data_IF_501765747229
#
_entry.id   IF_501765747229
#
_cell.length_a   1.000
_cell.length_b   1.000
_cell.length_c   1.000
_cell.angle_alpha   90.00
_cell.angle_beta   90.00
_cell.angle_gamma   90.00
#
_symmetry.space_group_name_H-M   'P 1'
#
loop_
_entity.id
_entity.type
_entity.pdbx_description
1 polymer ?
#
# COMPACT_ATOMS: atom_id res chain seq x y z
N UNK A 1 -28.57 44.76 13.52
CA UNK A 1 -27.74 44.50 14.78
C UNK A 1 -27.84 42.99 15.31
N UNK A 2 -26.92 42.23 15.34
CA UNK A 2 -26.79 41.29 15.82
C UNK A 2 -24.92 40.85 16.15
N UNK A 3 -24.79 41.57 17.39
CA UNK A 3 -24.14 41.57 17.87
C UNK A 3 -23.68 40.27 18.74
N UNK A 4 -22.70 39.21 17.77
CA UNK A 4 -22.31 37.74 18.64
C UNK A 4 -21.12 39.00 19.46
N UNK A 5 -21.15 39.12 20.70
CA UNK A 5 -20.11 38.97 21.58
C UNK A 5 -20.19 37.45 22.65
N UNK A 6 -19.36 36.92 22.29
CA UNK A 6 -18.60 35.57 22.92
C UNK A 6 -17.77 34.94 22.26
N UNK A 7 -16.52 35.54 22.28
CA UNK A 7 -14.89 34.19 22.34
C UNK A 7 -14.10 34.75 22.79
N UNK A 8 -13.29 34.54 24.06
CA UNK A 8 -12.41 34.91 24.41
C UNK A 8 -11.00 35.59 23.36
N UNK A 9 -10.62 36.64 23.16
CA UNK A 9 -9.48 37.00 21.81
C UNK A 9 -8.26 36.59 22.54
N UNK A 10 -7.56 35.43 22.17
CA UNK A 10 -6.63 35.03 22.79
C UNK A 10 -5.24 35.94 22.00
N UNK A 11 -4.55 35.86 22.85
CA UNK A 11 -3.13 36.57 21.51
C UNK A 11 -2.04 35.53 21.70
N UNK A 12 -1.45 35.62 20.62
CA UNK A 12 -0.22 34.60 20.68
C UNK A 12 0.79 34.90 20.62
N UNK A 13 2.23 34.05 20.31
CA UNK A 13 3.68 34.40 20.83
C UNK A 13 3.82 34.18 19.31
N UNK A 14 5.33 34.99 19.17
CA UNK A 14 5.23 35.21 17.38
C UNK A 14 7.18 34.24 18.11
N UNK A 15 7.10 33.24 17.85
CA UNK A 15 8.47 32.19 18.67
C UNK A 15 8.65 31.26 17.36
N UNK A 16 9.87 31.54 16.80
CA UNK A 16 10.77 30.51 15.59
C UNK A 16 11.69 29.62 16.70
N UNK A 17 11.86 28.24 16.87
CA UNK A 17 12.79 27.41 17.09
C UNK A 17 14.41 27.69 16.22
N UNK A 18 14.09 27.58 14.76
CA UNK A 18 14.95 28.26 13.81
C UNK A 18 16.02 29.33 14.19
N UNK A 19 15.51 30.32 14.43
CA UNK A 19 15.95 31.75 14.73
C UNK A 19 16.52 31.31 15.90
N UNK A 20 16.09 30.58 16.75
CA UNK A 20 17.14 30.37 18.36
C UNK A 20 18.24 30.18 18.12
N UNK A 21 18.11 28.71 16.81
CA UNK A 21 19.00 27.59 16.86
C UNK A 21 20.17 28.64 16.05
N UNK A 22 19.89 29.12 15.05
CA UNK A 22 20.69 30.14 14.47
C UNK A 22 21.80 31.16 15.03
N UNK A 23 20.98 31.55 16.70
CA UNK A 23 21.88 32.34 17.10
C UNK A 23 22.28 31.57 18.30
N UNK A 24 22.59 30.21 17.99
CA UNK A 24 23.91 29.76 18.70
C UNK A 24 22.72 29.38 19.96
N UNK A 25 21.86 28.90 20.03
CA UNK A 25 20.72 28.45 21.37
C UNK A 25 20.29 26.97 21.03
N UNK A 26 21.24 25.81 21.20
CA UNK A 26 20.98 24.88 20.54
C UNK A 26 20.52 23.75 21.84
N UNK A 27 20.59 24.31 23.03
CA UNK A 27 20.53 23.48 24.21
C UNK A 27 19.21 23.96 24.71
N UNK A 28 18.31 22.79 24.14
CA UNK A 28 16.80 22.60 24.94
C UNK A 28 16.30 23.30 26.08
N UNK A 29 16.93 22.78 27.12
CA UNK A 29 17.18 23.20 28.37
C UNK A 29 17.18 24.39 29.09
N UNK A 30 17.87 25.35 27.88
CA UNK A 30 17.96 26.61 28.08
C UNK A 30 16.48 27.84 27.80
N UNK A 31 15.46 27.10 28.01
CA UNK A 31 14.41 27.68 27.88
C UNK A 31 13.43 26.39 28.35
N UNK A 32 13.10 25.66 27.91
CA UNK A 32 12.79 24.26 28.58
C UNK A 32 13.18 23.57 29.96
N UNK A 33 12.09 23.90 31.27
CA UNK A 33 13.13 23.62 32.51
C UNK A 33 11.74 22.28 32.65
N UNK A 34 12.33 21.34 33.62
CA UNK A 34 11.80 20.13 33.91
C UNK A 34 10.76 20.61 34.98
N UNK A 35 9.99 19.60 35.62
CA UNK A 35 9.21 19.82 37.01
C UNK A 35 9.63 17.91 37.64
N UNK A 36 9.47 17.79 38.49
CA UNK A 36 10.44 16.47 39.27
C UNK A 36 9.52 15.44 38.30
N UNK A 37 8.83 15.37 37.66
CA UNK A 37 8.21 13.95 37.04
C UNK A 37 9.13 14.18 35.67
N UNK A 38 10.02 15.10 35.47
CA UNK A 38 10.85 15.30 34.04
C UNK A 38 9.79 15.46 32.50
N UNK A 39 8.59 16.24 32.93
CA UNK A 39 8.10 16.18 32.14
C UNK A 39 8.45 17.74 31.72
N UNK A 40 8.87 18.42 30.28
CA UNK A 40 8.73 19.66 29.87
C UNK A 40 7.71 20.26 29.97
N UNK A 41 8.03 21.77 30.62
CA UNK A 41 7.16 23.04 30.40
C UNK A 41 7.43 23.96 29.83
N UNK A 42 6.16 24.50 29.54
CA UNK A 42 6.42 25.95 28.81
C UNK A 42 7.34 27.08 29.16
N UNK A 43 8.54 27.53 28.43
CA UNK A 43 9.31 28.66 29.11
C UNK A 43 8.22 29.80 29.31
N UNK A 44 8.49 30.05 30.13
CA UNK A 44 7.58 31.26 30.85
C UNK A 44 8.52 32.79 30.21
N UNK A 45 7.62 33.56 30.30
CA UNK A 45 7.81 34.95 29.65
C UNK A 45 9.56 35.59 30.69
N UNK A 46 9.76 35.25 31.83
CA UNK A 46 10.75 35.40 32.47
C UNK A 46 12.06 34.68 31.62
N UNK A 47 11.88 33.44 31.21
CA UNK A 47 12.71 33.16 30.14
C UNK A 47 13.51 33.76 28.95
N UNK A 48 12.27 34.38 28.17
CA UNK A 48 12.62 35.00 27.05
C UNK A 48 13.31 36.71 27.14
N UNK A 49 12.91 36.86 28.90
CA UNK A 49 13.64 38.34 29.54
C UNK A 49 14.88 38.19 29.46
N UNK A 50 15.24 37.14 29.91
CA UNK A 50 16.53 36.74 30.35
C UNK A 50 17.58 37.35 29.03
N UNK A 51 17.34 37.02 27.76
CA UNK A 51 18.20 37.76 26.85
C UNK A 51 17.15 38.95 25.98
N UNK A 52 15.76 38.90 25.67
CA UNK A 52 14.93 40.16 25.29
C UNK A 52 14.92 41.14 25.89
N UNK A 53 15.68 41.51 27.29
CA UNK A 53 14.42 42.65 28.43
C UNK A 53 15.15 43.45 27.60
N UNK A 54 16.03 44.26 26.94
CA UNK A 54 16.44 45.62 26.20
C UNK A 54 14.73 45.74 25.01
N UNK A 55 13.94 44.87 24.86
CA UNK A 55 13.19 45.08 23.81
C UNK A 55 11.80 45.32 25.22
N UNK A 56 11.68 44.79 26.10
CA UNK A 56 10.66 45.24 27.48
C UNK A 56 10.51 45.70 27.86
N UNK A 57 9.31 47.13 27.82
CA UNK A 57 9.19 48.25 28.12
C UNK A 57 7.46 48.00 28.33
N UNK A 58 6.95 48.06 29.99
CA UNK A 58 5.85 48.08 30.08
C UNK A 58 4.92 49.57 29.94
N UNK A 59 5.71 50.36 29.91
CA UNK A 59 5.04 51.89 29.58
C UNK A 59 4.70 51.95 28.40
N UNK A 60 5.12 50.83 27.37
CA UNK A 60 5.10 51.13 25.70
C UNK A 60 4.13 49.83 25.52
N UNK A 61 2.88 49.97 25.02
CA UNK A 61 2.63 48.59 24.65
C UNK A 61 2.84 47.88 22.93
N UNK A 62 3.89 48.60 22.20
CA UNK A 62 4.53 48.41 21.35
C UNK A 62 5.68 47.68 21.45
N UNK A 63 5.87 47.21 22.22
CA UNK A 63 7.38 46.55 22.79
C UNK A 63 6.87 45.61 23.11
N UNK A 64 5.17 45.10 23.72
CA UNK A 64 4.59 43.66 23.48
C UNK A 64 4.38 43.14 22.16
N UNK A 65 4.21 43.73 21.47
CA UNK A 65 3.93 43.57 19.60
C UNK A 65 5.10 42.82 19.20
N UNK A 66 6.61 42.77 19.54
CA UNK A 66 7.98 42.15 19.22
C UNK A 66 7.93 40.77 19.27
N UNK A 67 6.83 40.34 20.75
CA UNK A 67 6.85 38.66 20.79
C UNK A 67 5.27 38.41 20.96
N UNK A 68 4.55 39.50 21.09
CA UNK A 68 2.80 39.09 21.11
C UNK A 68 2.30 39.24 19.79
N UNK A 69 1.07 38.77 18.93
CA UNK A 69 0.63 39.25 17.99
C UNK A 69 -0.23 40.34 18.44
N UNK A 70 -0.97 40.33 19.32
CA UNK A 70 -1.54 41.15 20.54
C UNK A 70 -1.83 42.12 21.96
N UNK A 71 -1.05 43.46 21.90
CA UNK A 71 -1.04 43.35 23.53
C UNK A 71 -1.99 43.60 24.30
N UNK A 72 -1.72 43.21 25.51
CA UNK A 72 -2.54 43.17 26.94
C UNK A 72 -3.58 42.25 26.92
N UNK A 73 -2.91 41.28 26.75
CA UNK A 73 -4.00 39.60 26.88
C UNK A 73 -2.83 38.42 27.35
N UNK A 74 -3.35 38.15 28.06
CA UNK A 74 -2.80 36.57 28.99
C UNK A 74 -2.58 35.76 27.58
N UNK A 75 -1.91 35.26 28.10
CA UNK A 75 -1.48 34.01 26.79
C UNK A 75 -2.03 32.88 27.59
N UNK A 76 -2.97 32.50 26.73
CA UNK A 76 -3.07 30.76 26.82
C UNK A 76 -2.56 30.37 25.85
N UNK A 77 -1.29 29.22 25.98
CA UNK A 77 -1.07 28.13 24.92
C UNK A 77 -1.83 27.26 25.44
N UNK A 78 -2.91 27.19 24.77
CA UNK A 78 -3.72 25.94 24.44
C UNK A 78 -2.83 24.52 23.85
N UNK A 79 -2.28 23.77 25.31
CA UNK A 79 -1.61 22.89 24.76
C UNK A 79 -2.92 21.84 24.44
N UNK A 80 -3.19 21.71 23.48
CA UNK A 80 -4.11 20.43 23.10
C UNK A 80 -3.00 19.52 22.58
N UNK A 81 -3.15 18.36 23.41
CA UNK A 81 -2.42 17.00 22.94
C UNK A 81 -4.44 16.01 22.46
N UNK A 82 -4.17 16.38 21.23
CA UNK A 82 -4.51 15.06 20.37
C UNK A 82 -5.56 14.11 21.35
N UNK A 83 -6.55 13.79 21.36
CA UNK A 83 -7.10 13.09 22.82
C UNK A 83 -6.64 11.37 22.59
N UNK A 84 -6.12 10.99 20.82
CA UNK A 84 -5.56 9.83 20.53
C UNK A 84 -4.13 9.65 21.47
N UNK A 85 -3.41 10.46 21.86
CA UNK A 85 -2.07 10.62 22.73
C UNK A 85 -3.00 10.63 24.20
N UNK A 86 -3.79 10.42 24.76
CA UNK A 86 -4.34 10.58 26.33
C UNK A 86 -4.25 9.18 26.21
N UNK A 87 -4.82 8.38 26.09
CA UNK A 87 -4.80 6.59 25.99
C UNK A 87 -2.85 6.11 25.93
N UNK A 88 -2.23 6.94 26.04
CA UNK A 88 -1.19 6.18 25.56
C UNK A 88 -0.38 6.17 27.45
N UNK A 89 0.58 5.00 27.62
CA UNK A 89 1.33 5.17 28.46
C UNK A 89 2.84 5.53 28.19
N UNK A 90 2.83 6.84 28.60
CA UNK A 90 3.90 8.09 27.75
C UNK A 90 4.32 8.78 28.83
N UNK A 91 5.73 8.56 29.15
CA UNK A 91 6.51 9.41 30.43
C UNK A 91 7.64 9.91 29.71
N UNK A 92 7.63 10.93 29.46
CA UNK A 92 9.09 11.92 28.82
C UNK A 92 10.40 11.55 29.98
N UNK A 93 10.20 11.22 31.26
CA UNK A 93 11.13 10.88 32.49
C UNK A 93 12.01 9.40 31.76
N UNK A 94 11.15 8.40 31.87
CA UNK A 94 11.60 7.56 31.24
C UNK A 94 12.35 7.51 30.23
N UNK A 95 12.40 8.11 29.09
CA UNK A 95 13.00 8.71 27.94
C UNK A 95 13.95 9.10 27.54
N UNK A 96 13.95 10.11 29.00
CA UNK A 96 15.32 11.21 29.39
C UNK A 96 16.10 10.39 29.94
N UNK A 97 16.08 9.22 31.21
CA UNK A 97 16.76 8.63 31.49
C UNK A 97 17.04 7.28 31.07
N UNK A 98 16.82 7.22 29.98
CA UNK A 98 17.38 6.50 29.02
C UNK A 98 18.10 7.04 27.83
N UNK A 99 18.36 8.41 27.91
CA UNK A 99 19.70 9.01 27.03
C UNK A 99 18.73 8.88 25.86
N UNK A 100 17.45 9.31 25.82
CA UNK A 100 16.70 9.63 24.13
C UNK A 100 16.56 10.85 23.94
N UNK A 101 17.36 11.73 23.34
CA UNK A 101 17.28 13.25 23.21
C UNK A 101 16.16 13.57 22.24
N UNK A 102 15.59 14.76 22.69
CA UNK A 102 14.55 15.66 22.67
C UNK A 102 13.98 15.64 20.28
N UNK A 103 15.46 15.51 20.16
CA UNK A 103 14.96 15.97 18.85
C UNK A 103 14.81 14.52 17.95
N UNK A 104 15.48 13.31 18.26
CA UNK A 104 14.99 12.17 18.19
C UNK A 104 13.48 11.64 17.93
N UNK A 105 12.34 12.54 18.47
CA UNK A 105 11.46 12.35 18.68
C UNK A 105 10.35 13.61 18.02
N UNK A 106 11.16 14.67 18.63
CA UNK A 106 10.80 16.16 17.79
C UNK A 106 11.55 16.73 16.75
N UNK A 107 11.47 15.40 15.75
CA UNK A 107 12.02 15.89 13.95
C UNK A 107 12.14 16.99 13.57
N UNK A 108 13.49 17.86 13.38
CA UNK A 108 13.23 19.02 12.85
C UNK A 108 11.93 20.08 13.34
N UNK A 109 12.23 19.76 14.64
CA UNK A 109 11.54 21.34 15.67
C UNK A 109 13.00 22.24 15.51
N UNK A 110 14.23 22.10 15.28
CA UNK A 110 15.23 22.94 15.16
C UNK A 110 15.04 23.90 14.21
N UNK A 111 14.58 23.48 13.09
CA UNK A 111 13.84 24.68 11.83
C UNK A 111 13.03 24.74 11.73
N UNK A 112 11.76 24.77 12.58
CA UNK A 112 10.52 25.18 12.30
C UNK A 112 10.58 26.44 13.05
N UNK A 113 9.81 27.07 12.00
CA UNK A 113 9.23 28.79 12.72
C UNK A 113 7.79 28.59 13.49
N UNK A 114 7.15 27.89 13.65
CA UNK A 114 6.02 27.49 14.41
C UNK A 114 5.48 26.12 14.75
N UNK A 115 5.12 25.75 16.02
CA UNK A 115 5.17 24.25 16.45
C UNK A 115 3.40 24.29 15.87
N UNK A 116 3.96 23.42 15.29
CA UNK A 116 2.09 22.24 14.52
C UNK A 116 1.82 20.90 15.36
N UNK A 117 0.43 20.39 14.58
CA UNK A 117 0.59 19.22 15.51
C UNK A 117 1.55 18.20 14.77
N UNK A 118 1.56 18.38 13.65
CA UNK A 118 2.90 17.43 12.48
C UNK A 118 4.09 17.36 13.68
N UNK A 119 4.74 17.76 14.45
CA UNK A 119 5.72 17.45 15.30
C UNK A 119 5.54 17.14 16.05
N UNK A 120 4.67 16.31 16.50
CA UNK A 120 3.97 14.88 17.53
C UNK A 120 4.86 13.72 16.73
N UNK A 121 5.04 12.98 17.91
CA UNK A 121 5.52 11.97 17.62
C UNK A 121 4.76 10.71 16.57
N UNK A 122 4.76 10.15 16.17
CA UNK A 122 3.80 8.98 15.47
C UNK A 122 4.14 7.92 16.24
N UNK A 123 3.42 6.42 16.10
CA UNK A 123 3.45 5.77 17.11
C UNK A 123 4.10 4.80 16.11
N UNK A 124 4.02 4.73 14.60
CA UNK A 124 4.80 4.02 13.55
C UNK A 124 6.04 4.40 12.96
N UNK A 125 5.90 5.92 12.93
CA UNK A 125 7.44 6.32 12.42
C UNK A 125 8.53 6.65 13.74
N UNK A 126 8.25 6.84 14.38
CA UNK A 126 8.47 7.34 15.75
C UNK A 126 9.01 5.64 17.02
N UNK A 127 8.69 5.87 17.31
CA UNK A 127 8.17 5.28 18.45
C UNK A 127 8.82 3.40 18.16
N UNK A 128 7.90 2.97 17.43
CA UNK A 128 7.88 1.43 16.98
C UNK A 128 9.07 1.32 16.14
N UNK A 129 10.02 1.99 15.66
CA UNK A 129 11.31 1.48 15.21
C UNK A 129 12.72 1.45 16.20
N UNK A 130 12.47 2.06 17.07
CA UNK A 130 13.21 1.92 18.62
C UNK A 130 13.14 0.83 19.39
N UNK A 131 11.63 0.66 19.64
CA UNK A 131 10.83 -0.30 20.67
C UNK A 131 10.81 -1.51 19.99
N UNK A 132 10.96 -1.99 18.64
CA UNK A 132 11.13 -3.23 17.88
C UNK A 132 12.19 -3.88 17.64
N UNK A 133 13.33 -2.83 17.78
CA UNK A 133 15.14 -3.40 18.00
C UNK A 133 15.00 -4.08 19.56
N UNK A 134 14.21 -3.49 20.39
CA UNK A 134 14.18 -4.05 21.68
C UNK A 134 13.55 -5.51 22.09
N UNK A 135 12.79 -5.91 20.93
CA UNK A 135 12.19 -6.97 21.11
C UNK A 135 10.58 -6.58 20.36
N UNK A 136 9.89 -7.97 20.28
CA UNK A 136 8.59 -8.20 19.67
C UNK A 136 7.47 -7.48 20.59
N UNK A 137 8.23 -7.96 21.65
CA UNK A 137 7.14 -7.86 23.08
C UNK A 137 6.95 -6.42 23.58
N UNK A 138 8.29 -5.52 22.99
CA UNK A 138 7.87 -4.00 23.28
C UNK A 138 7.57 -3.50 22.31
N UNK A 139 6.87 -4.02 21.51
CA UNK A 139 5.46 -3.63 20.74
C UNK A 139 4.14 -4.45 20.30
N UNK A 140 4.40 -5.25 21.52
CA UNK A 140 3.04 -5.47 21.95
C UNK A 140 1.80 -4.27 22.31
N UNK A 141 0.82 -4.21 21.95
CA UNK A 141 -0.02 -3.11 22.03
C UNK A 141 -0.39 -2.51 23.41
N UNK A 142 -0.65 -3.66 24.82
CA UNK A 142 -0.25 -3.04 25.95
C UNK A 142 0.36 -2.65 26.68
N UNK A 143 1.54 -2.61 25.82
CA UNK A 143 3.09 -1.64 27.15
C UNK A 143 2.87 -0.55 26.28
N UNK A 144 1.97 0.35 25.01
CA UNK A 144 1.77 1.47 25.12
C UNK A 144 0.78 1.86 25.01
N UNK A 145 -0.67 0.98 25.29
CA UNK A 145 -2.37 1.52 25.10
C UNK A 145 -2.54 1.43 26.80
N UNK A 146 -3.25 2.16 27.62
CA UNK A 146 -3.89 1.55 28.41
C UNK A 146 -5.03 0.97 28.50
N UNK A 147 -5.60 1.32 27.48
CA UNK A 147 -6.94 0.14 27.10
C UNK A 147 -6.76 -0.22 25.30
N UNK A 148 -6.86 -1.28 24.93
CA UNK A 148 -6.86 -1.99 23.72
C UNK A 148 -8.12 -2.26 23.77
N UNK A 149 -9.23 -1.51 22.67
CA UNK A 149 -10.19 -1.96 22.18
C UNK A 149 -9.95 -3.17 20.76
N UNK A 150 -10.01 -4.30 21.18
CA UNK A 150 -9.78 -5.21 20.38
C UNK A 150 -10.93 -5.25 19.30
N UNK A 151 -12.33 -4.86 19.80
CA UNK A 151 -13.62 -4.65 19.15
C UNK A 151 -13.81 -3.60 18.46
N UNK A 152 -12.33 -2.64 18.30
CA UNK A 152 -12.88 -1.40 17.53
C UNK A 152 -11.85 -1.18 16.76
N UNK A 153 -11.61 -0.31 16.04
CA UNK A 153 -10.83 -0.19 15.08
C UNK A 153 -10.69 1.65 14.91
N UNK A 154 -8.94 1.95 15.52
CA UNK A 154 -9.13 3.02 15.49
C UNK A 154 -9.46 4.05 14.29
N UNK A 155 -9.64 5.10 14.28
CA UNK A 155 -10.36 6.31 12.86
C UNK A 155 -9.18 6.07 12.31
N UNK A 156 -8.85 5.73 10.89
CA UNK A 156 -8.42 5.64 9.76
C UNK A 156 -8.79 7.06 8.87
N UNK A 157 -10.36 7.03 8.91
CA UNK A 157 -10.53 8.53 8.92
C UNK A 157 -11.38 8.97 9.93
N UNK A 158 -11.56 10.37 10.25
CA UNK A 158 -12.10 10.84 11.80
C UNK A 158 -13.80 10.55 11.70
N UNK A 159 -14.18 10.28 10.38
CA UNK A 159 -15.57 9.94 10.07
C UNK A 159 -15.66 8.31 9.92
N UNK A 160 -15.11 7.27 9.40
CA UNK A 160 -15.40 5.83 8.77
C UNK A 160 -14.76 5.07 9.89
N UNK A 161 -15.77 4.37 10.73
CA UNK A 161 -15.64 2.95 11.33
C UNK A 161 -16.36 2.33 10.45
N UNK A 162 -15.57 0.84 10.38
CA UNK A 162 -15.61 -0.86 10.19
C UNK A 162 -16.44 -1.24 11.30
N UNK A 163 -17.37 -1.07 11.28
CA UNK A 163 -17.93 -1.63 12.23
C UNK A 163 -18.62 -3.05 12.31
N UNK A 164 -17.63 -4.25 13.10
CA UNK A 164 -17.63 -5.69 12.56
C UNK A 164 -19.51 -6.10 12.97
N UNK A 165 -20.18 -5.67 13.80
CA UNK A 165 -21.70 -5.93 13.64
C UNK A 165 -22.61 -5.25 12.64
N UNK A 166 -21.87 -4.60 11.86
CA UNK A 166 -22.54 -3.82 11.03
C UNK A 166 -23.39 -4.54 9.92
N UNK A 167 -24.76 -4.43 9.51
CA UNK A 167 -25.24 -4.81 8.61
C UNK A 167 -24.83 -5.54 7.03
N UNK A 168 -24.27 -4.12 7.08
CA UNK A 168 -23.42 -3.33 5.61
C UNK A 168 -21.99 -4.00 5.78
N UNK A 169 -21.53 -4.57 6.98
CA UNK A 169 -20.10 -4.53 6.62
C UNK A 169 -19.34 -5.55 5.90
N UNK A 170 -19.89 -6.25 4.97
CA UNK A 170 -19.50 -7.03 3.40
C UNK A 170 -18.92 -6.02 2.76
N UNK A 171 -19.57 -4.62 2.26
CA UNK A 171 -19.84 -3.66 1.57
C UNK A 171 -18.70 -2.75 2.31
N UNK A 172 -18.53 -2.24 3.58
CA UNK A 172 -17.86 -1.12 4.16
C UNK A 172 -16.49 -2.21 4.16
N UNK A 173 -16.05 -3.11 4.62
CA UNK A 173 -15.08 -3.72 5.16
C UNK A 173 -14.46 -4.05 3.61
N UNK A 174 -14.86 -4.43 2.66
CA UNK A 174 -14.53 -4.69 1.24
C UNK A 174 -13.91 -3.50 0.30
N UNK A 175 -14.40 -2.73 0.59
CA UNK A 175 -14.26 -1.41 0.22
C UNK A 175 -12.33 -0.69 1.02
N UNK A 176 -13.37 -0.72 2.43
CA UNK A 176 -11.75 -0.41 3.28
C UNK A 176 -10.58 -1.05 2.98
N UNK A 177 -10.67 -2.78 2.52
CA UNK A 177 -9.67 -3.64 2.54
C UNK A 177 -8.95 -2.94 0.94
N UNK A 178 -9.95 -3.07 0.28
CA UNK A 178 -9.83 -2.64 -1.19
C UNK A 178 -8.53 -1.04 -0.94
N UNK A 179 -8.47 -0.54 -0.58
CA UNK A 179 -7.79 1.04 -0.31
C UNK A 179 -7.04 0.69 0.78
N UNK A 180 -6.88 0.02 1.46
CA UNK A 180 -5.40 0.30 2.60
C UNK A 180 -5.56 -1.28 3.58
N UNK A 181 -4.88 -2.58 2.97
CA UNK A 181 -4.92 -3.65 3.37
C UNK A 181 -3.74 -4.09 4.50
N UNK A 182 -2.74 -3.44 4.10
CA UNK A 182 -1.55 -3.32 5.58
C UNK A 182 -2.21 -2.46 7.04
N UNK A 183 -2.92 -1.73 6.74
CA UNK A 183 -4.05 -1.40 8.26
C UNK A 183 -4.92 -1.87 8.68
N UNK A 184 -5.77 -3.14 8.13
CA UNK A 184 -5.67 -4.16 8.55
C UNK A 184 -5.13 -5.41 9.20
N UNK A 185 -4.00 -5.59 8.96
CA UNK A 185 -3.15 -6.46 9.14
C UNK A 185 -2.49 -6.13 10.86
N UNK A 186 -2.34 -4.86 10.56
CA UNK A 186 -1.97 -4.61 11.93
C UNK A 186 -2.58 -4.85 13.28
N UNK A 187 -3.77 -5.61 13.19
CA UNK A 187 -4.57 -5.98 14.09
C UNK A 187 -4.82 -7.60 13.50
N UNK A 188 -5.01 -7.98 12.47
CA UNK A 188 -5.59 -9.33 11.86
C UNK A 188 -4.61 -9.92 11.24
N UNK A 189 -3.68 -10.51 12.09
CA UNK A 189 -2.13 -10.87 12.18
C UNK A 189 -2.41 -12.52 11.30
N UNK A 190 -3.72 -13.29 11.98
CA UNK A 190 -3.58 -14.64 11.12
C UNK A 190 -4.68 -14.38 9.88
N UNK A 191 -4.39 -15.27 8.72
CA UNK A 191 -5.59 -15.27 7.37
C UNK A 191 -6.66 -16.16 7.66
N UNK A 192 -6.23 -16.82 8.72
CA UNK A 192 -7.70 -17.98 8.98
C UNK A 192 -9.10 -17.20 8.68
N UNK A 193 -9.40 -16.07 9.35
CA UNK A 193 -10.28 -15.78 9.54
C UNK A 193 -10.85 -14.91 8.02
N UNK A 194 -10.23 -14.42 7.50
CA UNK A 194 -10.61 -13.96 6.05
C UNK A 194 -10.77 -15.57 4.79
N UNK A 195 -9.83 -16.41 5.32
CA UNK A 195 -10.04 -17.33 4.08
C UNK A 195 -11.55 -18.10 4.76
N UNK A 196 -12.15 -18.23 5.80
CA UNK A 196 -13.25 -18.56 6.19
C UNK A 196 -14.33 -18.38 5.85
N UNK A 197 -14.33 -16.27 5.67
CA UNK A 197 -15.15 -15.61 5.76
C UNK A 197 -15.50 -15.71 4.15
N UNK A 198 -14.66 -15.68 3.46
CA UNK A 198 -14.29 -15.48 1.70
C UNK A 198 -14.65 -17.08 0.95
N UNK A 199 -14.57 -17.64 1.61
CA UNK A 199 -15.16 -19.08 1.54
C UNK A 199 -16.45 -18.69 1.04
N UNK A 200 -17.09 -18.50 1.75
CA UNK A 200 -18.57 -18.62 1.92
C UNK A 200 -19.11 -17.23 1.11
N UNK A 201 -18.48 -15.87 1.54
CA UNK A 201 -18.38 -14.80 0.61
C UNK A 201 -17.54 -14.47 -0.31
N UNK A 202 -17.58 -14.96 -1.32
CA UNK A 202 -16.46 -14.57 -2.75
C UNK A 202 -16.16 -13.15 -2.93
N UNK A 203 -15.09 -13.14 -3.06
CA UNK A 203 -14.31 -11.89 -3.37
C UNK A 203 -15.31 -10.98 -5.04
N UNK A 204 -15.28 -9.96 -4.68
CA UNK A 204 -16.02 -9.13 -6.09
C UNK A 204 -15.58 -9.84 -7.16
N UNK A 205 -13.97 -9.76 -7.14
CA UNK A 205 -13.27 -10.56 -8.22
C UNK A 205 -13.96 -11.76 -9.16
N UNK A 206 -14.40 -12.56 -8.29
CA UNK A 206 -14.71 -14.31 -8.67
C UNK A 206 -16.31 -14.14 -8.85
N UNK A 207 -16.22 -13.47 -9.79
CA UNK A 207 -17.55 -13.64 -11.12
C UNK A 207 -17.40 -14.47 -12.36
N UNK A 208 -17.88 -14.63 -13.24
CA UNK A 208 -17.72 -15.40 -14.32
C UNK A 208 -17.47 -14.97 -15.30
N UNK A 209 -17.80 -13.51 -15.27
CA UNK A 209 -16.58 -13.06 -16.35
C UNK A 209 -15.27 -12.77 -16.09
N UNK A 210 -14.28 -12.54 -14.82
CA UNK A 210 -13.03 -13.02 -14.70
C UNK A 210 -12.96 -14.19 -14.82
N UNK A 211 -13.75 -15.50 -14.14
CA UNK A 211 -13.50 -16.83 -14.58
C UNK A 211 -13.23 -16.93 -16.01
N UNK A 212 -13.91 -16.49 -16.78
CA UNK A 212 -14.03 -16.65 -18.15
C UNK A 212 -12.97 -16.06 -18.88
N UNK A 213 -12.66 -14.63 -18.18
CA UNK A 213 -11.83 -13.81 -19.32
C UNK A 213 -10.61 -13.36 -19.16
N UNK A 214 -10.53 -13.19 -17.72
CA UNK A 214 -9.31 -12.63 -16.82
C UNK A 214 -8.55 -12.89 -15.66
N UNK A 215 -8.82 -14.29 -15.27
CA UNK A 215 -7.96 -14.91 -14.65
C UNK A 215 -6.96 -15.54 -14.88
N UNK A 216 -6.90 -15.75 -16.30
CA UNK A 216 -5.54 -16.35 -16.86
C UNK A 216 -4.10 -15.27 -16.95
N UNK A 217 -4.75 -14.21 -17.34
CA UNK A 217 -4.25 -12.46 -17.22
C UNK A 217 -3.37 -12.32 -15.87
N UNK A 218 -4.57 -12.35 -15.02
CA UNK A 218 -4.00 -12.41 -13.28
C UNK A 218 -3.00 -13.55 -12.71
N UNK A 219 -3.17 -14.83 -13.52
CA UNK A 219 -2.74 -16.26 -13.35
C UNK A 219 -1.15 -15.76 -14.14
N UNK A 220 -1.37 -14.85 -15.05
CA UNK A 220 0.40 -15.06 -15.95
C UNK A 220 1.06 -13.74 -14.98
N UNK A 221 0.24 -12.82 -14.09
CA UNK A 221 1.32 -12.11 -13.59
C UNK A 221 1.47 -12.45 -11.90
N UNK A 222 0.78 -13.18 -10.97
CA UNK A 222 1.11 -13.58 -9.65
C UNK A 222 0.59 -14.67 -9.60
N UNK A 223 0.58 -15.71 -9.72
CA UNK A 223 -0.08 -17.20 -9.41
C UNK A 223 -0.22 -17.12 -7.54
N UNK A 224 1.37 -16.72 -7.00
CA UNK A 224 1.05 -17.01 -5.51
C UNK A 224 -0.10 -16.09 -4.84
N UNK A 225 -0.99 -15.29 -5.38
CA UNK A 225 -2.10 -15.18 -4.83
C UNK A 225 -2.93 -16.10 -4.85
N UNK A 226 -3.45 -16.70 -5.75
CA UNK A 226 -4.30 -17.73 -6.02
C UNK A 226 -4.12 -18.39 -4.39
N UNK A 227 -3.05 -19.20 -4.15
CA UNK A 227 -2.52 -19.84 -3.51
C UNK A 227 -2.41 -19.60 -1.65
N UNK A 228 -3.44 -19.24 -1.80
CA UNK A 228 -3.88 -18.27 -0.55
C UNK A 228 -5.23 -18.93 0.00
N UNK A 229 -5.99 -19.09 -1.29
CA UNK A 229 -7.18 -19.83 -0.61
C UNK A 229 -7.48 -21.47 -1.97
N UNK A 230 -6.69 -21.23 -2.81
CA UNK A 230 -6.74 -22.45 -3.83
C UNK A 230 -5.64 -23.14 -3.82
N UNK A 231 -5.54 -24.36 -4.07
CA UNK A 231 -4.71 -25.26 -4.12
C UNK A 231 -4.07 -25.77 -5.60
N UNK A 232 -2.78 -26.31 -5.84
CA UNK A 232 -2.53 -26.34 -7.50
C UNK A 232 -3.09 -27.38 -7.78
N UNK A 233 -4.03 -28.64 -7.27
CA UNK A 233 -4.78 -29.46 -7.83
C UNK A 233 -6.36 -28.81 -8.41
N UNK A 234 -6.49 -27.41 -8.09
CA UNK A 234 -7.52 -26.69 -8.70
C UNK A 234 -7.58 -26.53 -9.93
N UNK A 235 -6.10 -25.69 -10.46
CA UNK A 235 -5.64 -25.41 -11.41
C UNK A 235 -5.99 -26.53 -12.77
N UNK A 236 -5.15 -27.55 -12.27
CA UNK A 236 -5.18 -28.90 -13.29
C UNK A 236 -6.48 -29.20 -13.45
N UNK A 237 -6.83 -29.64 -12.26
CA UNK A 237 -8.51 -30.23 -12.63
C UNK A 237 -9.23 -29.19 -13.70
N UNK A 238 -9.51 -28.36 -13.20
CA UNK A 238 -10.64 -27.44 -14.09
C UNK A 238 -9.58 -26.76 -15.68
N UNK A 239 -8.36 -26.50 -15.53
CA UNK A 239 -7.87 -26.84 -17.36
C UNK A 239 -7.69 -27.79 -17.87
N UNK A 240 -7.26 -29.13 -17.40
CA UNK A 240 -7.90 -30.52 -18.05
C UNK A 240 -9.32 -30.51 -18.36
N UNK A 241 -10.52 -30.07 -17.38
CA UNK A 241 -11.67 -30.58 -17.97
C UNK A 241 -12.55 -29.48 -18.43
N UNK A 242 -12.05 -28.19 -18.72
CA UNK A 242 -12.40 -27.04 -19.15
C UNK A 242 -11.49 -26.92 -20.54
N UNK A 243 -12.76 -26.84 -21.73
CA UNK A 243 -12.24 -26.42 -23.50
C UNK A 243 -11.81 -25.37 -23.50
N UNK A 244 -11.01 -24.70 -23.41
CA UNK A 244 -10.32 -23.23 -23.64
C UNK A 244 -11.12 -22.39 -24.65
N UNK A 245 -11.18 -21.22 -24.18
CA UNK A 245 -12.40 -20.30 -25.33
C UNK A 245 -11.83 -19.85 -26.78
N UNK A 246 -10.51 -20.96 -27.29
CA UNK A 246 -10.36 -20.36 -29.06
C UNK A 246 -10.47 -22.14 -29.22
N UNK A 247 -10.74 -22.90 -28.40
CA UNK A 247 -11.52 -24.24 -29.22
C UNK A 247 -12.58 -24.08 -29.62
N UNK A 248 -13.40 -23.23 -30.05
CA UNK A 248 -14.99 -22.71 -30.38
C UNK A 248 -15.01 -23.11 -32.49
N UNK A 249 -16.12 -23.44 -32.49
CA UNK A 249 -16.63 -23.44 -33.88
C UNK A 249 -15.30 -23.04 -35.05
N UNK A 250 -15.22 -24.53 -35.78
CA UNK A 250 -14.18 -24.33 -36.87
C UNK A 250 -12.72 -25.25 -36.27
N UNK A 251 -13.07 -25.62 -35.48
CA UNK A 251 -11.97 -26.83 -34.76
C UNK A 251 -12.46 -28.18 -35.00
N UNK A 252 -12.08 -28.86 -36.23
CA UNK A 252 -12.60 -30.03 -36.95
C UNK A 252 -13.00 -29.94 -37.94
N UNK A 253 -13.11 -30.87 -38.34
CA UNK A 253 -13.72 -31.34 -40.08
C UNK A 253 -15.23 -30.47 -39.68
N UNK A 254 -15.26 -30.22 -41.34
CA UNK A 254 -14.78 -29.86 -42.78
C UNK A 254 -13.95 -28.63 -43.03
N UNK A 255 -13.85 -27.62 -41.35
CA UNK A 255 -13.60 -26.50 -41.56
C UNK A 255 -12.51 -26.88 -40.40
N UNK A 256 -10.90 -26.79 -40.39
CA UNK A 256 -10.35 -26.66 -39.70
C UNK A 256 -9.75 -25.49 -39.44
N UNK A 257 -9.53 -24.36 -38.66
CA UNK A 257 -8.78 -22.99 -38.82
C UNK A 257 -7.66 -23.38 -37.78
N UNK A 258 -7.79 -24.57 -36.66
CA UNK A 258 -6.87 -24.69 -36.07
C UNK A 258 -5.23 -24.77 -36.95
N UNK A 259 -5.19 -25.51 -37.66
CA UNK A 259 -3.84 -25.35 -39.08
C UNK A 259 -3.32 -24.36 -39.42
N UNK A 260 -4.14 -22.99 -39.68
CA UNK A 260 -3.67 -21.93 -40.00
C UNK A 260 -3.28 -20.70 -39.57
N UNK A 261 -3.63 -20.87 -38.12
CA UNK A 261 -3.58 -20.00 -37.16
C UNK A 261 -2.55 -20.30 -36.23
N UNK A 262 -1.40 -21.45 -36.37
CA UNK A 262 -0.63 -21.62 -35.47
C UNK A 262 1.20 -20.77 -35.63
N UNK A 263 1.14 -19.74 -35.20
CA UNK A 263 2.38 -19.19 -35.10
C UNK A 263 3.39 -19.87 -34.79
N UNK A 264 4.52 -19.58 -35.55
CA UNK A 264 6.00 -20.46 -35.65
C UNK A 264 6.78 -19.15 -35.34
N UNK A 265 8.02 -19.00 -34.11
CA UNK A 265 8.13 -20.17 -33.28
C UNK A 265 6.96 -20.28 -32.37
N UNK A 266 6.14 -21.68 -31.78
CA UNK A 266 5.45 -21.91 -30.89
C UNK A 266 5.58 -21.54 -29.58
N UNK A 267 7.64 -21.26 -28.76
CA UNK A 267 6.82 -20.25 -27.86
C UNK A 267 6.13 -19.38 -28.26
N UNK A 268 5.95 -18.38 -29.25
CA UNK A 268 5.45 -17.53 -28.91
C UNK A 268 3.59 -17.49 -28.84
N UNK A 269 3.48 -18.53 -29.03
CA UNK A 269 1.49 -18.83 -28.88
C UNK A 269 1.22 -19.18 -27.59
N UNK A 270 0.41 -19.11 -27.23
CA UNK A 270 -0.74 -19.49 -25.62
C UNK A 270 -0.99 -21.00 -25.98
N UNK A 271 -0.71 -21.10 -27.21
CA UNK A 271 -1.40 -23.08 -27.48
C UNK A 271 -0.14 -23.93 -26.67
N UNK A 272 0.88 -23.36 -26.34
CA UNK A 272 1.94 -24.31 -25.47
C UNK A 272 1.85 -24.84 -24.23
N UNK A 273 0.98 -23.19 -23.85
CA UNK A 273 0.31 -23.93 -22.51
C UNK A 273 -0.10 -24.75 -21.71
N UNK A 274 -0.76 -25.54 -22.61
CA UNK A 274 -1.33 -26.70 -22.55
C UNK A 274 -0.89 -27.84 -23.70
N UNK A 275 -0.32 -27.55 -24.79
CA UNK A 275 0.26 -28.29 -25.56
C UNK A 275 1.80 -28.48 -25.75
N UNK A 276 2.35 -28.74 -24.77
CA UNK A 276 3.77 -28.70 -24.82
C UNK A 276 4.52 -29.15 -25.81
N UNK A 277 4.00 -30.44 -26.33
CA UNK A 277 4.36 -31.28 -27.33
C UNK A 277 2.96 -31.02 -28.46
N UNK A 278 2.78 -30.24 -29.19
CA UNK A 278 1.82 -29.94 -30.24
C UNK A 278 1.78 -31.14 -31.84
N UNK A 279 1.29 -32.11 -31.24
CA UNK A 279 1.49 -33.08 -32.41
C UNK A 279 -0.03 -33.17 -32.83
N UNK A 280 0.08 -33.02 -34.66
CA UNK A 280 -0.77 -32.97 -35.50
C UNK A 280 -1.18 -34.19 -36.41
N UNK A 281 -1.21 -35.68 -35.50
CA UNK A 281 -2.09 -36.60 -36.03
C UNK A 281 -3.14 -36.57 -36.73
N UNK A 282 -3.58 -35.67 -37.13
CA UNK A 282 -5.01 -35.35 -38.29
C UNK A 282 -4.69 -34.91 -39.40
N UNK A 283 -2.80 -34.47 -39.52
CA UNK A 283 -2.09 -34.11 -40.48
C UNK A 283 -2.03 -35.10 -41.44
N UNK A 284 -2.52 -35.20 -42.88
CA UNK A 284 -2.06 -36.27 -43.67
C UNK A 284 -0.80 -36.07 -43.71
N UNK A 285 -0.78 -37.61 -43.99
CA UNK A 285 1.36 -37.61 -44.07
C UNK A 285 1.57 -37.25 -45.61
N UNK A 286 2.57 -36.61 -46.18
CA UNK A 286 3.40 -36.08 -47.50
C UNK A 286 2.64 -37.00 -48.90
N UNK A 287 1.94 -36.48 -49.27
CA UNK A 287 1.55 -37.51 -50.59
C UNK A 287 2.68 -38.05 -50.95
N UNK A 288 3.94 -37.49 -51.19
CA UNK A 288 5.34 -38.16 -51.80
C UNK A 288 6.43 -38.38 -50.76
N UNK A 289 7.14 -39.25 -50.98
CA UNK A 289 8.36 -39.70 -50.12
C UNK A 289 9.39 -38.34 -50.09
N UNK A 290 9.87 -38.48 -48.51
CA UNK A 290 11.23 -37.20 -48.62
C UNK A 290 12.02 -36.85 -49.57
N UNK A 291 11.61 -35.94 -50.73
CA UNK A 291 12.32 -34.98 -51.41
C UNK A 291 13.83 -34.45 -50.95
N UNK A 292 14.70 -35.07 -50.28
CA UNK A 292 15.56 -34.46 -49.43
C UNK A 292 16.15 -33.33 -50.64
N UNK A 293 15.94 -32.27 -50.41
CA UNK A 293 16.95 -31.00 -51.57
C UNK A 293 16.20 -30.36 -52.25
N UNK A 294 14.92 -30.57 -53.29
CA UNK A 294 14.26 -29.65 -53.96
C UNK A 294 13.54 -28.80 -53.25
N UNK A 295 13.60 -27.62 -53.44
CA UNK A 295 12.35 -26.33 -53.24
C UNK A 295 10.50 -27.12 -53.70
N UNK A 296 9.85 -26.93 -53.00
CA UNK A 296 8.70 -27.31 -53.56
C UNK A 296 7.88 -26.91 -54.68
N UNK A 297 8.58 -25.08 -54.53
CA UNK A 297 7.76 -24.47 -55.44
C UNK A 297 8.26 -24.84 -57.17
N UNK A 298 8.83 -25.72 -57.09
CA UNK A 298 9.56 -26.47 -58.66
C UNK A 298 8.39 -27.27 -58.95
N UNK A 299 7.96 -27.72 -58.26
CA UNK A 299 6.63 -28.78 -58.41
C UNK A 299 5.19 -28.32 -58.70
N UNK A 300 5.29 -27.27 -57.32
CA UNK A 300 3.65 -26.87 -57.29
C UNK A 300 4.24 -24.95 -56.86
N UNK A 301 4.36 -24.64 -58.36
CA UNK A 301 4.42 -23.11 -58.68
C UNK A 301 3.07 -22.48 -58.60
N UNK A 302 2.06 -22.56 -57.45
CA UNK A 302 1.25 -22.15 -57.10
C UNK A 302 -0.35 -22.55 -58.06
N UNK A 303 -0.52 -23.78 -58.54
CA UNK A 303 -1.60 -24.34 -59.18
C UNK A 303 -2.66 -25.09 -58.04
N UNK A 304 -3.55 -25.04 -58.34
CA UNK A 304 -4.71 -25.96 -57.48
C UNK A 304 -4.72 -27.27 -57.51
N UNK A 305 -4.45 -28.39 -56.81
CA UNK A 305 -4.84 -28.09 -55.51
C UNK A 305 -3.82 -27.61 -54.38
N UNK A 306 -3.96 -26.69 -53.72
CA UNK A 306 -3.00 -25.78 -52.64
C UNK A 306 -3.22 -26.69 -51.69
N UNK A 307 -2.14 -26.86 -50.69
CA UNK A 307 -2.28 -27.44 -49.90
C UNK A 307 -3.09 -26.35 -48.66
N UNK A 308 -3.64 -26.44 -47.54
CA UNK A 308 -4.73 -25.35 -46.75
C UNK A 308 -3.97 -24.78 -45.85
N UNK A 309 -2.40 -24.43 -45.70
CA UNK A 309 -1.93 -23.65 -44.91
C UNK A 309 -0.80 -22.78 -45.83
N UNK A 310 -0.50 -21.92 -45.37
CA UNK A 310 0.57 -20.65 -45.42
C UNK A 310 1.72 -21.57 -46.14
N UNK A 311 2.58 -20.68 -47.16
CA UNK A 311 3.50 -21.24 -47.42
C UNK A 311 4.67 -21.00 -46.45
N UNK A 312 5.32 -22.05 -46.42
CA UNK A 312 6.41 -22.32 -45.19
C UNK A 312 7.87 -22.00 -45.35
N UNK A 313 7.39 -21.73 -46.84
CA UNK A 313 9.08 -21.25 -47.47
C UNK A 313 9.70 -20.04 -47.26
N UNK A 314 8.34 -19.02 -46.55
CA UNK A 314 8.56 -17.73 -46.51
C UNK A 314 8.99 -17.32 -44.83
N UNK A 315 9.28 -18.67 -43.60
CA UNK A 315 8.87 -18.55 -42.54
C UNK A 315 10.42 -19.75 -42.13
N UNK A 316 10.69 -20.39 -43.18
CA UNK A 316 11.95 -21.21 -43.04
C UNK A 316 11.73 -22.60 -42.19
N UNK A 317 10.75 -23.11 -41.85
CA UNK A 317 10.73 -24.28 -41.49
C UNK A 317 9.83 -25.56 -42.56
N UNK A 318 11.13 -27.02 -42.06
CA UNK A 318 10.94 -27.86 -42.86
C UNK A 318 9.55 -28.46 -43.17
N UNK A 319 8.91 -28.84 -44.03
CA UNK A 319 6.99 -29.68 -43.64
C UNK A 319 7.42 -31.09 -42.84
N UNK A 320 8.78 -31.90 -43.10
CA UNK A 320 8.99 -32.73 -42.29
C UNK A 320 8.25 -32.49 -40.54
N UNK A 321 8.44 -31.39 -39.88
CA UNK A 321 7.46 -30.72 -38.70
C UNK A 321 6.76 -31.19 -38.48
N UNK A 322 5.48 -31.25 -39.57
CA UNK A 322 4.33 -31.19 -39.40
C UNK A 322 3.29 -32.72 -40.25
N UNK A 323 4.46 -32.86 -41.16
CA UNK A 323 3.93 -34.22 -41.46
C UNK A 323 4.83 -35.30 -41.18
N UNK A 324 5.26 -36.87 -40.49
CA UNK A 324 6.12 -37.48 -40.00
C UNK A 324 6.37 -38.33 -41.31
N UNK A 325 5.61 -38.46 -42.20
CA UNK A 325 6.29 -38.97 -43.25
C UNK A 325 6.45 -38.44 -44.69
#
# INVERSE_FOLDING_TARGET
MITILGGCKESEIHYSHAKHMERGLKDCNFCHSYKDDLQPDWPKMAKCLICHMKYYDTKNLQSCLFCHTKPGMKITVKHVIPKKYQELKFTHKVHLENNVACNQCHVGIEKRDTITPDILPTMYNTCMPCHRKRGKERIACNVCHKYIRKDRMPLYHEDRWVNHDDPLWIQKHGNEFYYNQDYCKRCHESLDSCVNCHQDQKPRSHNNAWRRRTHGFAASWDRKKCMVCHQEDFCVRCHESTTPLNHVASWGSPRNRHCRNCHIPVSNVSCTVCHPDPTHPSAIDSPHPPFTGLPCLECHPGGPPNPPHPSLDDIGIECTVCHKR
#
